data_IF_816344040045
#
_entry.id   IF_816344040045
#
_cell.length_a   1.000
_cell.length_b   1.000
_cell.length_c   1.000
_cell.angle_alpha   90.00
_cell.angle_beta   90.00
_cell.angle_gamma   90.00
#
_symmetry.space_group_name_H-M   'P 1'
#
loop_
_entity.id
_entity.type
_entity.pdbx_description
1 polymer ?
#
# COMPACT_ATOMS: atom_id res chain seq x y z
N UNK A 1 26.84 2.57 -0.56
CA UNK A 1 25.39 3.49 -0.12
C UNK A 1 25.90 3.81 1.24
N UNK A 2 26.99 2.70 2.10
CA UNK A 2 26.55 3.19 3.61
C UNK A 2 27.73 4.54 3.39
N UNK A 3 28.38 4.96 3.03
CA UNK A 3 29.79 6.07 2.55
C UNK A 3 28.76 7.28 2.61
N UNK A 4 27.47 7.16 1.74
CA UNK A 4 26.63 8.08 1.34
C UNK A 4 26.15 8.81 2.44
N UNK A 5 25.29 7.19 3.25
CA UNK A 5 24.93 7.81 4.28
C UNK A 5 25.74 8.50 5.36
N UNK A 6 26.84 7.93 5.84
CA UNK A 6 28.11 8.71 6.82
C UNK A 6 28.14 9.80 6.35
N UNK A 7 28.31 10.47 4.75
CA UNK A 7 28.68 11.53 4.18
C UNK A 7 27.81 12.59 4.97
N UNK A 8 26.25 12.35 4.76
CA UNK A 8 25.10 12.74 5.24
C UNK A 8 24.72 12.87 6.30
N UNK A 9 24.97 12.50 7.27
CA UNK A 9 25.33 12.32 8.43
C UNK A 9 26.03 13.35 9.44
N UNK A 10 27.17 13.77 8.90
CA UNK A 10 27.75 15.03 8.84
C UNK A 10 27.53 16.50 8.25
N UNK A 11 27.63 16.58 7.50
CA UNK A 11 26.78 17.88 6.75
C UNK A 11 25.66 18.30 7.57
N UNK A 12 24.31 17.35 7.94
CA UNK A 12 23.04 17.90 8.59
C UNK A 12 23.32 17.98 10.00
N UNK A 13 24.04 17.69 10.41
CA UNK A 13 24.01 17.97 12.34
C UNK A 13 24.12 19.11 12.82
N UNK A 14 24.22 20.21 12.11
CA UNK A 14 23.88 21.95 12.34
C UNK A 14 22.97 22.58 12.73
N UNK A 15 21.58 21.85 12.24
CA UNK A 15 20.57 22.63 12.91
C UNK A 15 19.80 22.46 13.72
N UNK A 16 18.81 22.71 14.39
CA UNK A 16 17.05 21.82 14.76
C UNK A 16 16.26 21.67 13.93
N UNK A 17 16.23 22.39 12.70
CA UNK A 17 15.78 21.66 11.16
C UNK A 17 16.05 20.45 11.06
N UNK A 18 17.28 19.35 11.63
CA UNK A 18 17.25 18.34 11.15
C UNK A 18 16.93 17.17 11.73
N UNK A 19 16.52 17.52 13.11
CA UNK A 19 15.84 16.51 14.15
C UNK A 19 14.28 15.84 13.52
N UNK A 20 13.60 17.02 13.26
CA UNK A 20 12.48 17.06 12.46
C UNK A 20 12.53 16.64 10.89
N UNK A 21 13.56 16.87 10.09
CA UNK A 21 13.62 16.56 8.87
C UNK A 21 13.79 15.18 8.82
N UNK A 22 14.81 14.68 9.65
CA UNK A 22 15.19 13.40 9.79
C UNK A 22 14.20 12.22 10.30
N UNK A 23 13.45 12.85 11.44
CA UNK A 23 12.57 11.99 11.64
C UNK A 23 11.67 11.89 10.30
N UNK A 24 11.29 12.55 9.70
CA UNK A 24 10.44 13.11 8.49
C UNK A 24 11.13 11.80 7.14
N UNK A 25 12.20 11.93 7.33
CA UNK A 25 12.83 11.00 6.16
C UNK A 25 12.32 9.57 6.70
N UNK A 26 12.71 9.64 7.94
CA UNK A 26 12.87 7.81 8.39
C UNK A 26 11.73 7.45 8.58
N UNK A 27 10.72 8.39 8.82
CA UNK A 27 9.31 7.83 8.70
C UNK A 27 8.95 7.32 7.21
N UNK A 28 9.09 8.65 6.37
CA UNK A 28 8.98 8.43 4.48
C UNK A 28 9.68 6.93 4.29
N UNK A 29 10.51 6.78 4.80
CA UNK A 29 10.88 5.27 3.97
C UNK A 29 11.18 4.07 4.59
N UNK A 30 10.43 4.25 5.93
CA UNK A 30 9.66 3.49 6.72
C UNK A 30 8.63 3.25 6.19
N UNK A 31 7.41 4.06 5.37
CA UNK A 31 5.92 4.09 5.07
C UNK A 31 6.47 3.52 3.57
N UNK A 32 7.43 3.83 2.81
CA UNK A 32 7.60 3.42 1.50
C UNK A 32 8.47 1.89 1.59
N UNK A 33 8.95 1.67 2.41
CA UNK A 33 9.27 0.35 2.46
C UNK A 33 8.11 -0.63 3.13
N UNK A 34 7.39 -0.54 3.77
CA UNK A 34 6.34 -0.93 4.19
C UNK A 34 5.49 -1.76 3.36
N UNK A 35 5.38 -0.17 2.23
CA UNK A 35 4.61 -0.65 0.95
C UNK A 35 4.79 -1.46 -0.38
N UNK A 36 6.38 -1.24 -0.20
CA UNK A 36 7.08 -2.04 -1.50
C UNK A 36 6.94 -3.47 -0.55
N UNK A 37 7.21 -4.04 0.54
CA UNK A 37 7.01 -5.22 0.94
C UNK A 37 5.84 -5.91 0.97
N UNK A 38 4.68 -4.70 1.19
CA UNK A 38 3.43 -5.35 0.96
C UNK A 38 3.15 -5.77 -0.55
N UNK A 39 3.56 -4.89 -1.33
CA UNK A 39 3.50 -4.64 -2.84
C UNK A 39 3.55 -5.99 -3.27
N UNK A 40 5.33 -6.47 -3.02
CA UNK A 40 5.95 -7.30 -3.36
C UNK A 40 5.18 -8.88 -2.97
N UNK A 41 4.71 -8.71 -1.82
CA UNK A 41 3.99 -10.15 -1.73
C UNK A 41 2.50 -10.50 -2.07
N UNK A 42 2.34 -9.41 -1.84
CA UNK A 42 0.89 -9.34 -3.38
C UNK A 42 1.30 -9.90 -4.02
N UNK A 43 2.42 -9.56 -4.84
CA UNK A 43 2.85 -9.95 -6.57
C UNK A 43 3.28 -11.50 -6.37
N UNK A 44 4.09 -11.65 -5.15
CA UNK A 44 4.78 -12.89 -4.70
C UNK A 44 3.30 -14.13 -4.99
N UNK A 45 2.46 -13.79 -3.94
CA UNK A 45 1.38 -14.71 -3.65
C UNK A 45 -0.03 -14.86 -4.45
N UNK A 46 -0.24 -13.64 -5.48
CA UNK A 46 -0.98 -13.76 -6.92
C UNK A 46 -0.62 -14.19 -7.75
N UNK A 47 0.66 -13.73 -8.31
CA UNK A 47 1.68 -13.91 -9.67
C UNK A 47 0.76 -12.64 -10.87
N UNK A 48 0.13 -11.47 -10.03
CA UNK A 48 -0.09 -10.44 -10.66
C UNK A 48 0.40 -9.37 -10.56
N UNK A 49 0.87 -8.34 -11.26
CA UNK A 49 1.40 -7.30 -11.17
C UNK A 49 0.82 -6.43 -9.92
N UNK A 50 1.46 -5.58 -9.49
CA UNK A 50 0.14 -4.63 -7.85
C UNK A 50 -0.43 -3.83 -8.79
N UNK A 51 -0.51 -3.21 -10.16
CA UNK A 51 -0.93 -2.30 -10.88
C UNK A 51 -2.04 -2.96 -11.56
N UNK A 52 -2.08 -4.37 -11.68
CA UNK A 52 -3.41 -4.76 -12.49
C UNK A 52 -4.27 -5.65 -10.75
N UNK A 53 -3.36 -6.07 -9.62
CA UNK A 53 -4.51 -6.19 -8.72
C UNK A 53 -4.98 -5.31 -8.25
N UNK A 54 -4.37 -3.57 -8.22
CA UNK A 54 -4.84 -2.59 -7.91
C UNK A 54 -6.34 -1.88 -8.89
N UNK A 55 -6.17 -2.10 -9.68
CA UNK A 55 -7.32 -2.08 -11.11
C UNK A 55 -8.19 -3.13 -10.59
N UNK A 56 -7.77 -4.35 -10.45
CA UNK A 56 -9.14 -5.21 -10.13
C UNK A 56 -9.65 -5.22 -9.10
N UNK A 57 -9.09 -4.81 -8.02
CA UNK A 57 -9.87 -4.53 -6.70
C UNK A 57 -10.77 -3.44 -6.74
N UNK A 58 -10.40 -1.90 -6.63
CA UNK A 58 -10.30 -0.57 -7.21
C UNK A 58 -12.06 -0.85 -7.42
N UNK A 59 -12.94 -1.44 -8.32
CA UNK A 59 -13.99 -1.55 -8.36
C UNK A 59 -14.73 -1.99 -7.38
N UNK A 60 -14.17 -2.91 -6.83
CA UNK A 60 -15.06 -4.16 -6.00
C UNK A 60 -15.29 -3.33 -4.05
N UNK A 61 -15.48 -2.01 -4.03
CA UNK A 61 -15.92 -1.43 -3.39
C UNK A 61 -17.40 -1.16 -3.07
N UNK A 62 -17.56 -1.65 -2.03
CA UNK A 62 -19.67 -1.52 -1.24
C UNK A 62 -20.03 0.07 -1.80
N UNK A 63 -20.75 0.53 -2.74
CA UNK A 63 -21.35 1.57 -3.28
C UNK A 63 -22.44 1.63 -2.62
N UNK A 64 -22.68 2.75 -2.01
CA UNK A 64 -24.54 3.85 -1.14
C UNK A 64 -24.58 4.30 -2.46
N UNK A 65 -25.58 3.61 -3.17
CA UNK A 65 -26.61 4.04 -4.14
C UNK A 65 -27.86 4.75 -3.56
N UNK A 66 -28.00 5.91 -3.76
CA UNK A 66 -29.13 6.61 -3.45
C UNK A 66 -30.45 6.76 -4.67
N UNK A 67 -31.21 5.62 -4.22
CA UNK A 67 -32.25 5.58 -5.21
C UNK A 67 -33.54 5.94 -4.80
N UNK A 68 -34.53 7.04 -5.05
CA UNK A 68 -35.44 7.38 -5.15
C UNK A 68 -35.70 7.90 -3.26
N UNK A 69 -34.43 8.36 -2.85
CA UNK A 69 -34.67 9.20 -1.30
C UNK A 69 -33.97 7.55 -0.38
N UNK A 70 -34.17 6.71 -0.95
CA UNK A 70 -33.54 4.98 -0.35
C UNK A 70 -31.77 5.12 -0.11
N UNK A 71 -31.11 4.71 0.56
CA UNK A 71 -29.43 4.53 0.45
C UNK A 71 -30.03 2.64 0.49
N UNK A 72 -29.59 2.40 -0.51
CA UNK A 72 -29.22 0.97 -1.03
C UNK A 72 -27.76 0.66 -0.91
N UNK A 73 -27.15 0.09 -0.13
CA UNK A 73 -25.79 -0.64 0.56
C UNK A 73 -26.29 -1.56 -1.36
N UNK A 74 -24.81 -1.52 -2.61
CA UNK A 74 -25.40 -2.49 -3.29
C UNK A 74 -23.63 -3.18 -3.43
N UNK A 75 -24.08 -4.88 -2.66
CA UNK A 75 -23.34 -5.97 -2.50
C UNK A 75 -22.28 -5.67 -3.98
N UNK A 76 -20.94 -5.68 -4.03
CA UNK A 76 -19.61 -5.44 -4.98
C UNK A 76 -19.61 -7.09 -5.69
N UNK A 77 -20.33 -7.56 -7.18
CA UNK A 77 -20.13 -8.61 -7.88
C UNK A 77 -18.85 -9.26 -7.61
N UNK A 78 -18.08 -10.24 -6.89
CA UNK A 78 -16.79 -10.41 -6.83
C UNK A 78 -16.55 -11.76 -7.92
N UNK A 79 -15.88 -11.48 -9.23
CA UNK A 79 -15.89 -12.21 -9.77
C UNK A 79 -14.80 -13.71 -9.65
N UNK A 80 -15.28 -14.90 -10.02
CA UNK A 80 -14.50 -15.61 -9.21
C UNK A 80 -13.20 -16.07 -9.28
N UNK A 81 -12.32 -15.59 -10.34
CA UNK A 81 -10.88 -15.58 -10.63
C UNK A 81 -10.43 -14.29 -9.53
N UNK A 82 -10.85 -13.24 -9.14
CA UNK A 82 -11.07 -12.53 -7.63
C UNK A 82 -10.99 -13.11 -6.50
N UNK A 83 -12.17 -13.71 -6.70
CA UNK A 83 -12.42 -14.68 -5.26
C UNK A 83 -10.89 -15.73 -4.83
N UNK A 84 -10.78 -16.29 -6.08
CA UNK A 84 -9.28 -16.92 -6.11
C UNK A 84 -8.06 -16.59 -5.39
N UNK A 85 -7.75 -15.44 -6.62
CA UNK A 85 -6.72 -14.46 -5.80
C UNK A 85 -6.73 -14.16 -4.19
N UNK A 86 -7.65 -13.77 -4.16
CA UNK A 86 -8.21 -13.05 -2.61
C UNK A 86 -7.90 -14.14 -1.85
N UNK A 87 -8.11 -15.51 -2.02
CA UNK A 87 -8.31 -16.71 -1.17
C UNK A 87 -6.98 -17.18 -0.76
N UNK A 88 -5.73 -16.72 -2.37
CA UNK A 88 -4.40 -16.66 -2.00
C UNK A 88 -3.86 -15.66 -1.07
N UNK A 89 -4.01 -14.77 -1.13
CA UNK A 89 -3.91 -13.78 -0.02
C UNK A 89 -4.10 -14.40 1.54
N UNK A 90 -5.04 -14.80 1.96
CA UNK A 90 -5.74 -15.32 3.23
C UNK A 90 -5.60 -16.80 3.60
N UNK A 91 -4.52 -17.48 3.04
CA UNK A 91 -4.10 -18.35 3.44
C UNK A 91 -2.86 -18.39 3.88
N UNK A 92 -2.39 -17.05 3.92
CA UNK A 92 -0.82 -16.95 5.15
C UNK A 92 -1.63 -16.97 6.36
N UNK A 93 -1.52 -18.35 7.11
CA UNK A 93 -1.72 -18.42 8.49
C UNK A 93 -0.95 -20.13 8.86
#
# INVERSE_FOLDING_TARGET
METSFRMMKSDLKARPVYHQNRNAIEAHLTIVFAALAISKNIEMQTGVSIKQFIKTIRPLRSAEVKIKNELVLIEPDIPKHVQNMLKKLSSGH
#
